data_IF_220144650268
#
_entry.id   IF_220144650268
#
_cell.length_a   1.000
_cell.length_b   1.000
_cell.length_c   1.000
_cell.angle_alpha   90.00
_cell.angle_beta   90.00
_cell.angle_gamma   90.00
#
_symmetry.space_group_name_H-M   'P 1'
#
loop_
_entity.id
_entity.type
_entity.pdbx_description
1 polymer ?
#
# COMPACT_ATOMS: atom_id res chain seq x y z
N UNK A 1 -4.91 5.14 76.95
CA UNK A 1 -5.40 5.72 75.29
C UNK A 1 -4.58 4.15 74.75
N UNK A 2 -5.49 3.58 74.64
CA UNK A 2 -4.63 2.31 73.11
C UNK A 2 -4.76 2.13 71.98
N UNK A 3 -3.76 2.31 71.05
CA UNK A 3 -4.51 2.80 69.83
C UNK A 3 -4.20 1.19 68.85
N UNK A 4 -5.54 0.82 68.34
CA UNK A 4 -5.26 -0.34 67.73
C UNK A 4 -5.25 -0.55 66.30
N UNK A 5 -4.17 -0.62 65.91
CA UNK A 5 -3.38 -0.67 64.39
C UNK A 5 -4.13 -1.87 64.03
N UNK A 6 -4.79 -1.89 62.99
CA UNK A 6 -4.96 -3.24 62.35
C UNK A 6 -4.20 -3.55 60.80
N UNK A 7 -4.14 -4.70 60.74
CA UNK A 7 -3.02 -4.73 59.68
C UNK A 7 -3.72 -4.71 58.54
N UNK A 8 -3.19 -3.64 57.61
CA UNK A 8 -3.62 -3.91 55.69
C UNK A 8 -3.80 -5.34 54.99
N UNK A 9 -4.52 -5.83 55.39
CA UNK A 9 -4.33 -7.12 54.51
C UNK A 9 -4.63 -6.86 52.67
N UNK A 10 -3.62 -6.33 52.70
CA UNK A 10 -3.36 -5.92 50.79
C UNK A 10 -3.84 -7.36 50.16
N UNK A 11 -5.29 -7.39 49.76
CA UNK A 11 -5.46 -8.64 48.51
C UNK A 11 -4.81 -8.49 47.48
N UNK A 12 -4.15 -8.74 46.68
CA UNK A 12 -3.19 -8.48 45.10
C UNK A 12 -4.90 -8.54 44.37
N UNK A 13 -5.54 -7.53 43.69
CA UNK A 13 -6.04 -7.46 42.76
C UNK A 13 -5.75 -7.67 41.26
N UNK A 14 -6.00 -9.17 42.17
CA UNK A 14 -5.88 -10.15 40.85
C UNK A 14 -6.46 -9.84 39.49
N UNK A 15 -6.33 -9.12 38.31
CA UNK A 15 -6.69 -8.79 37.25
C UNK A 15 -7.43 -10.06 36.43
N UNK A 16 -8.42 -9.68 36.16
CA UNK A 16 -8.87 -11.09 35.19
C UNK A 16 -7.95 -10.86 33.95
N UNK A 17 -7.08 -11.75 33.61
CA UNK A 17 -6.64 -11.94 31.97
C UNK A 17 -7.91 -11.89 31.69
N UNK A 18 -7.73 -10.45 30.58
CA UNK A 18 -8.76 -10.68 29.56
C UNK A 18 -8.31 -11.85 28.86
N UNK A 19 -9.14 -12.75 28.61
CA UNK A 19 -8.94 -13.86 28.01
C UNK A 19 -9.72 -13.22 26.63
N UNK A 20 -8.29 -12.61 25.29
CA UNK A 20 -9.25 -12.40 24.22
C UNK A 20 -9.01 -13.94 23.27
N UNK A 21 -10.71 -14.21 22.95
CA UNK A 21 -10.36 -15.87 22.44
C UNK A 21 -9.33 -15.31 20.95
N UNK A 22 -8.44 -16.43 20.82
CA UNK A 22 -7.77 -16.16 20.16
C UNK A 22 -8.91 -16.95 18.77
N UNK A 23 -9.32 -15.67 18.11
CA UNK A 23 -10.10 -16.36 17.19
C UNK A 23 -9.00 -17.56 15.93
N UNK A 24 -9.33 -18.83 16.10
CA UNK A 24 -8.83 -19.43 14.97
C UNK A 24 -8.37 -18.83 13.59
N UNK A 25 -7.13 -18.84 13.52
CA UNK A 25 -6.22 -19.55 11.89
C UNK A 25 -5.04 -19.11 12.40
N UNK A 26 -3.89 -20.11 12.29
CA UNK A 26 -2.66 -20.36 12.38
C UNK A 26 -1.62 -18.90 11.51
N UNK A 27 -1.42 -18.27 12.16
CA UNK A 27 -0.51 -16.71 11.57
C UNK A 27 0.88 -17.43 11.84
N UNK A 28 1.04 -18.01 10.15
CA UNK A 28 2.61 -18.48 10.22
C UNK A 28 2.89 -16.83 10.11
N UNK A 29 3.80 -16.20 10.61
CA UNK A 29 3.87 -14.78 10.26
C UNK A 29 4.85 -14.60 9.13
N UNK A 30 3.83 -14.00 8.24
CA UNK A 30 4.22 -13.40 6.56
C UNK A 30 5.05 -12.35 6.81
N UNK A 31 6.16 -12.16 5.90
CA UNK A 31 6.96 -11.94 5.76
C UNK A 31 6.16 -9.97 6.10
N UNK A 32 7.12 -9.33 7.10
CA UNK A 32 6.28 -7.94 6.65
C UNK A 32 6.16 -6.90 5.48
N UNK A 33 6.86 -7.10 5.00
CA UNK A 33 6.83 -6.49 3.47
C UNK A 33 5.60 -7.53 2.72
N UNK A 34 5.00 -8.39 2.92
CA UNK A 34 4.27 -8.98 1.94
C UNK A 34 3.12 -8.63 2.96
N UNK A 35 2.89 -8.52 4.48
CA UNK A 35 1.78 -8.00 5.09
C UNK A 35 1.73 -6.35 4.51
N UNK A 36 2.81 -5.58 4.58
CA UNK A 36 2.60 -4.31 4.39
C UNK A 36 1.61 -4.65 2.97
N UNK A 37 2.20 -4.97 1.74
CA UNK A 37 1.80 -5.17 0.42
C UNK A 37 0.07 -5.47 0.66
N UNK A 38 -0.15 -6.56 1.15
CA UNK A 38 -1.41 -7.05 1.55
C UNK A 38 -2.35 -5.93 1.68
N UNK A 39 -2.17 -5.15 3.29
CA UNK A 39 -3.01 -4.01 3.58
C UNK A 39 -2.51 -3.31 2.90
N UNK A 40 -1.56 -2.74 1.95
CA UNK A 40 -2.02 -1.68 0.98
C UNK A 40 -3.00 -2.07 -0.15
N UNK A 41 -2.90 -3.14 -0.63
CA UNK A 41 -3.82 -3.74 -1.92
C UNK A 41 -5.34 -3.73 -1.25
N UNK A 42 -5.85 -3.85 -0.16
CA UNK A 42 -6.35 -3.60 0.84
C UNK A 42 -7.11 -2.17 1.21
N UNK A 43 -6.53 -1.41 0.99
CA UNK A 43 -6.19 0.60 1.49
C UNK A 43 -6.79 0.90 0.05
N UNK A 44 -5.93 0.53 -1.04
CA UNK A 44 -6.50 1.04 -1.86
C UNK A 44 -7.76 0.60 -3.02
N UNK A 45 -8.50 -0.57 -2.72
CA UNK A 45 -9.43 -0.85 -2.68
C UNK A 45 -10.80 -0.21 -2.33
N UNK A 46 -10.39 0.33 -0.95
CA UNK A 46 -11.27 0.84 -0.12
C UNK A 46 -11.49 2.37 -0.69
N UNK A 47 -10.36 3.03 -0.38
CA UNK A 47 -10.07 3.85 -0.68
C UNK A 47 -10.56 4.36 -2.32
N UNK A 48 -10.78 3.36 -3.14
CA UNK A 48 -11.58 3.36 -4.55
C UNK A 48 -12.56 3.74 -4.30
N UNK A 49 -13.44 2.47 -3.12
CA UNK A 49 -14.92 2.40 -2.96
C UNK A 49 -15.27 3.98 -2.29
N UNK A 50 -14.58 4.41 -1.26
CA UNK A 50 -14.49 5.32 -0.72
C UNK A 50 -14.94 7.13 -1.67
N UNK A 51 -14.12 6.76 -3.11
CA UNK A 51 -13.79 8.19 -4.10
C UNK A 51 -15.47 7.94 -4.94
N UNK A 52 -15.59 6.73 -5.20
CA UNK A 52 -16.89 6.34 -6.03
C UNK A 52 -18.38 6.91 -5.08
N UNK A 53 -18.18 7.12 -3.84
CA UNK A 53 -19.36 6.85 -2.89
C UNK A 53 -19.40 8.75 -2.69
N UNK A 54 -17.94 9.59 -2.43
CA UNK A 54 -17.87 10.59 -2.19
C UNK A 54 -18.26 11.45 -3.62
N UNK A 55 -17.63 10.95 -4.64
CA UNK A 55 -17.85 11.53 -6.18
C UNK A 55 -19.77 11.34 -6.43
N UNK A 56 -20.33 10.46 -6.34
CA UNK A 56 -21.79 10.54 -6.01
C UNK A 56 -22.76 11.35 -5.08
N UNK A 57 -21.90 11.40 -3.99
CA UNK A 57 -22.29 12.83 -2.84
C UNK A 57 -22.07 14.24 -3.27
N UNK A 58 -20.92 14.08 -4.00
CA UNK A 58 -20.54 15.57 -4.55
C UNK A 58 -20.98 16.26 -5.44
N UNK A 59 -21.25 15.23 -6.44
CA UNK A 59 -22.15 15.83 -8.20
C UNK A 59 -24.02 15.89 -7.94
N UNK A 60 -24.82 15.02 -6.85
CA UNK A 60 -25.98 14.68 -6.33
C UNK A 60 -26.18 16.36 -5.09
N UNK A 61 -25.07 16.49 -4.93
CA UNK A 61 -25.19 17.83 -4.23
C UNK A 61 -26.15 18.94 -4.32
N UNK A 62 -26.60 19.02 -5.41
CA UNK A 62 -28.51 19.49 -5.32
C UNK A 62 -29.30 19.76 -4.42
N UNK A 63 -29.20 18.10 -3.82
CA UNK A 63 -30.51 18.05 -2.60
C UNK A 63 -29.35 17.97 -1.43
N UNK A 64 -29.51 19.26 -0.37
CA UNK A 64 -29.46 19.25 0.50
C UNK A 64 -29.65 18.04 1.42
N UNK A 65 -28.51 17.11 2.01
CA UNK A 65 -28.80 15.99 2.53
C UNK A 65 -29.38 14.47 2.15
N UNK A 66 -28.32 13.61 2.49
CA UNK A 66 -28.59 12.02 1.88
C UNK A 66 -29.15 11.79 3.21
N UNK A 67 -29.87 11.05 3.70
CA UNK A 67 -29.98 10.09 5.33
C UNK A 67 -29.96 8.56 4.30
N UNK A 68 -29.34 7.91 4.83
CA UNK A 68 -29.41 6.32 5.20
C UNK A 68 -30.02 5.79 6.83
N UNK A 69 -30.07 4.49 6.57
CA UNK A 69 -30.73 3.66 7.64
C UNK A 69 -30.02 3.99 9.39
N UNK A 70 -28.98 3.99 8.52
CA UNK A 70 -27.83 4.05 9.86
C UNK A 70 -27.02 5.40 10.18
N UNK A 71 -26.85 5.89 9.15
CA UNK A 71 -25.84 7.26 8.88
C UNK A 71 -26.41 8.42 8.24
N UNK A 72 -26.41 9.70 8.33
CA UNK A 72 -26.56 10.62 7.53
C UNK A 72 -25.53 11.26 6.59
N UNK A 73 -25.27 11.98 5.60
CA UNK A 73 -24.51 12.50 4.72
C UNK A 73 -24.47 14.11 4.30
N UNK A 74 -23.91 14.88 4.92
CA UNK A 74 -23.90 16.10 4.67
C UNK A 74 -23.00 16.90 3.79
N UNK A 75 -23.11 17.25 2.65
CA UNK A 75 -22.05 17.71 1.82
C UNK A 75 -21.81 19.38 2.11
N UNK A 76 -21.05 20.28 2.71
CA UNK A 76 -20.44 21.19 3.08
C UNK A 76 -19.76 21.71 2.13
N UNK A 77 -19.75 22.83 1.16
CA UNK A 77 -18.61 23.74 0.03
C UNK A 77 -18.33 24.92 1.28
N UNK A 78 -16.76 24.91 1.44
CA UNK A 78 -15.91 25.27 2.23
C UNK A 78 -14.81 26.25 1.41
N UNK A 79 -14.90 27.34 1.27
CA UNK A 79 -13.62 27.91 0.69
C UNK A 79 -12.73 28.77 1.61
N UNK A 80 -11.59 27.89 1.12
CA UNK A 80 -10.40 27.53 1.48
C UNK A 80 -9.26 28.98 1.33
N UNK A 81 -8.72 29.60 1.70
CA UNK A 81 -7.55 30.69 1.09
C UNK A 81 -6.37 29.64 1.07
N UNK A 82 -5.76 29.48 -0.13
CA UNK A 82 -4.84 28.45 -0.04
C UNK A 82 -3.62 29.15 -0.82
N UNK A 83 -2.46 29.44 0.15
CA UNK A 83 -1.50 29.95 -0.39
C UNK A 83 -0.87 29.13 -1.71
N UNK A 84 -0.62 30.19 -2.72
CA UNK A 84 -0.20 30.03 -4.30
C UNK A 84 1.37 30.30 -4.27
N UNK A 85 2.13 29.35 -4.12
CA UNK A 85 3.38 29.50 -4.49
C UNK A 85 4.01 29.89 -5.38
N UNK A 86 3.06 29.63 -6.70
CA UNK A 86 3.49 30.41 -8.10
C UNK A 86 3.15 31.90 -8.39
N UNK A 87 2.52 32.36 -7.25
CA UNK A 87 2.62 33.75 -7.26
C UNK A 87 3.50 34.67 -6.57
N UNK A 88 4.83 34.12 -6.12
CA UNK A 88 5.48 34.44 -5.55
C UNK A 88 6.92 35.18 -6.44
N UNK A 89 7.26 36.38 -5.89
CA UNK A 89 8.57 37.01 -6.73
C UNK A 89 9.66 35.94 -6.74
N UNK A 90 9.80 36.00 -8.26
CA UNK A 90 11.47 35.10 -8.14
C UNK A 90 12.16 35.65 -7.58
N UNK A 91 12.54 36.71 -6.77
CA UNK A 91 13.22 36.90 -5.73
C UNK A 91 13.62 35.83 -4.43
N UNK A 92 12.30 35.69 -4.21
CA UNK A 92 12.04 34.11 -2.66
C UNK A 92 11.80 33.09 -3.86
N UNK A 93 11.80 32.88 -4.77
CA UNK A 93 11.59 31.46 -5.11
C UNK A 93 12.95 31.33 -5.51
N UNK A 94 14.18 32.16 -5.87
CA UNK A 94 15.58 31.62 -6.48
C UNK A 94 16.59 31.90 -5.10
N UNK A 95 15.82 32.63 -3.72
CA UNK A 95 16.98 32.40 -2.72
C UNK A 95 16.89 31.84 -2.15
N UNK A 96 17.88 30.54 -1.87
CA UNK A 96 18.13 29.56 -0.79
C UNK A 96 17.76 30.29 0.73
N UNK A 97 18.13 31.22 0.88
CA UNK A 97 17.72 31.06 2.21
C UNK A 97 15.90 30.70 3.19
N UNK A 98 15.24 30.84 1.99
CA UNK A 98 13.59 30.57 2.38
C UNK A 98 13.75 28.93 2.25
N UNK A 99 14.11 28.16 1.70
CA UNK A 99 14.24 27.01 1.42
C UNK A 99 14.96 26.39 2.86
N UNK A 100 14.56 25.31 2.69
CA UNK A 100 14.86 23.90 4.26
C UNK A 100 15.28 23.00 3.58
N UNK A 101 16.18 21.59 3.80
CA UNK A 101 16.29 20.47 3.12
C UNK A 101 15.54 19.45 4.58
N UNK A 102 14.54 19.00 4.22
CA UNK A 102 13.55 17.84 4.86
C UNK A 102 14.20 16.21 4.05
N UNK A 103 14.82 15.50 5.25
CA UNK A 103 14.85 14.17 4.71
C UNK A 103 13.74 13.35 5.07
N UNK A 104 12.89 12.83 3.78
CA UNK A 104 11.66 12.21 3.80
C UNK A 104 11.65 10.54 3.76
N UNK A 105 11.80 9.57 4.76
CA UNK A 105 12.11 8.42 4.25
C UNK A 105 10.86 7.83 3.26
N UNK A 106 10.32 7.10 2.53
CA UNK A 106 9.41 6.73 1.75
C UNK A 106 9.24 5.26 1.53
N UNK A 107 8.50 4.52 2.20
CA UNK A 107 8.54 2.96 1.96
C UNK A 107 7.33 2.49 0.77
N UNK A 108 8.27 2.10 -0.21
CA UNK A 108 6.88 1.14 -1.33
C UNK A 108 7.19 -0.11 -1.33
N UNK A 109 6.08 -1.12 -1.38
CA UNK A 109 5.68 -2.29 -1.41
C UNK A 109 5.75 -2.16 -2.77
N UNK A 110 6.47 -3.24 -3.42
CA UNK A 110 6.11 -3.25 -4.83
C UNK A 110 6.09 -5.43 -5.00
N UNK A 111 5.38 -5.51 -6.10
CA UNK A 111 5.05 -7.23 -6.05
C UNK A 111 6.03 -7.70 -6.47
N UNK A 112 7.27 -8.54 -6.29
CA UNK A 112 8.14 -8.82 -6.82
C UNK A 112 7.92 -10.04 -7.95
N UNK A 113 8.08 -9.94 -9.09
CA UNK A 113 7.74 -10.57 -10.51
C UNK A 113 8.17 -11.73 -10.14
N UNK A 114 7.66 -13.24 -9.54
CA UNK A 114 7.73 -14.39 -9.43
C UNK A 114 9.24 -15.18 -10.76
N UNK A 115 10.45 -14.73 -10.76
CA UNK A 115 11.45 -15.53 -11.19
C UNK A 115 10.69 -16.65 -11.43
N UNK A 116 10.20 -17.64 -12.85
CA UNK A 116 9.83 -18.65 -13.15
C UNK A 116 11.52 -19.18 -13.02
N UNK A 117 11.20 -20.35 -11.99
CA UNK A 117 12.87 -20.98 -12.28
C UNK A 117 13.29 -21.69 -13.66
N UNK A 118 14.42 -21.36 -14.09
CA UNK A 118 15.07 -22.08 -15.18
C UNK A 118 15.38 -23.76 -15.40
N UNK A 119 14.43 -24.09 -14.89
CA UNK A 119 14.38 -25.63 -14.91
C UNK A 119 13.44 -25.99 -16.07
N UNK A 120 13.50 -26.02 -17.38
CA UNK A 120 13.38 -26.84 -18.20
C UNK A 120 14.07 -26.77 -19.25
N UNK A 121 15.61 -27.31 -18.71
CA UNK A 121 16.52 -27.66 -20.12
C UNK A 121 15.96 -29.12 -20.18
N UNK A 122 15.15 -29.48 -21.04
CA UNK A 122 15.25 -30.51 -21.62
C UNK A 122 16.54 -31.58 -21.43
N UNK A 123 16.91 -32.40 -21.40
CA UNK A 123 18.06 -32.89 -21.75
C UNK A 123 18.11 -33.09 -23.10
N UNK A 124 19.31 -32.81 -23.99
CA UNK A 124 19.44 -33.27 -25.38
C UNK A 124 20.11 -34.80 -25.02
N UNK A 125 18.89 -35.30 -25.55
CA UNK A 125 19.59 -36.69 -26.09
C UNK A 125 20.00 -35.91 -27.87
N UNK A 126 20.94 -36.25 -27.96
CA UNK A 126 21.47 -36.28 -29.43
C UNK A 126 21.59 -37.27 -30.09
N UNK A 127 21.36 -37.80 -31.53
CA UNK A 127 22.38 -38.87 -32.30
C UNK A 127 22.76 -38.43 -33.82
N UNK A 128 23.40 -37.79 -34.17
CA UNK A 128 23.94 -38.47 -35.36
C UNK A 128 23.21 -38.58 -36.56
N UNK A 129 23.44 -37.99 -37.72
CA UNK A 129 22.96 -37.97 -39.17
C UNK A 129 23.86 -37.02 -39.76
N UNK A 130 24.58 -37.49 -39.84
CA UNK A 130 26.12 -36.52 -40.52
C UNK A 130 25.82 -37.52 -42.37
N UNK A 131 25.70 -36.63 -43.63
CA UNK A 131 26.68 -36.76 -44.56
C UNK A 131 25.86 -36.13 -45.47
N UNK A 132 26.76 -35.46 -47.01
CA UNK A 132 26.92 -34.53 -46.98
C UNK A 132 26.28 -33.66 -48.40
N UNK A 133 26.98 -32.54 -48.72
CA UNK A 133 27.51 -32.53 -50.18
C UNK A 133 26.35 -32.37 -51.19
N UNK A 134 25.43 -31.09 -51.77
CA UNK A 134 25.34 -30.87 -52.94
C UNK A 134 25.70 -29.71 -53.47
N UNK A 135 26.51 -28.94 -54.59
CA UNK A 135 26.92 -27.81 -54.57
C UNK A 135 26.49 -27.35 -55.59
N UNK A 136 25.81 -25.86 -56.12
CA UNK A 136 25.74 -25.14 -57.31
C UNK A 136 25.08 -23.73 -56.84
N UNK A 137 26.07 -23.18 -56.70
CA UNK A 137 26.45 -21.91 -57.97
C UNK A 137 25.52 -21.17 -58.39
N UNK A 138 25.12 -20.45 -58.14
CA UNK A 138 25.31 -18.70 -59.31
C UNK A 138 24.48 -17.60 -59.23
N UNK A 139 25.60 -16.71 -58.78
CA UNK A 139 25.28 -15.64 -59.62
C UNK A 139 23.90 -14.17 -58.79
N UNK A 140 25.03 -13.26 -58.58
CA UNK A 140 24.24 -11.87 -58.70
C UNK A 140 23.19 -11.34 -58.32
N UNK A 141 23.37 -10.46 -57.38
CA UNK A 141 23.48 -8.32 -56.68
C UNK A 141 22.50 -7.68 -58.25
N UNK A 142 22.18 -6.94 -58.20
CA UNK A 142 21.23 -6.45 -57.46
C UNK A 142 20.37 -5.33 -58.02
N UNK A 143 19.24 -4.48 -57.24
CA UNK A 143 18.87 -3.13 -57.47
C UNK A 143 17.23 -3.42 -57.80
#
# INVERSE_FOLDING_TARGET
>A
MEQIRTPLTGTPLVLPQASHPCGAAQDMPLHPADELAQIRAELKRLHQRENELRSFFRDGAQKQDFKGAAHDVTVIAHKKRVFDPSKLPQSILANPRFYRDELRTLISAVERPLALPCQAILPGVGDLGDDPVDEQMRDALPI
#
